data_IF_700926621062
#
_entry.id   IF_700926621062
#
_cell.length_a   1.000
_cell.length_b   1.000
_cell.length_c   1.000
_cell.angle_alpha   90.00
_cell.angle_beta   90.00
_cell.angle_gamma   90.00
#
_symmetry.space_group_name_H-M   'P 1'
#
loop_
_entity.id
_entity.type
_entity.pdbx_description
1 polymer ?
#
# COMPACT_ATOMS: atom_id res chain seq x y z
N UNK A 1 -10.65 -11.98 14.16
CA UNK A 1 -10.53 -11.22 12.80
C UNK A 1 -11.36 -11.45 11.42
N UNK A 2 -12.39 -10.40 11.32
CA UNK A 2 -13.17 -10.96 10.38
C UNK A 2 -12.64 -9.90 9.02
N UNK A 3 -11.73 -10.73 8.48
CA UNK A 3 -11.43 -10.74 6.87
C UNK A 3 -12.53 -11.24 6.05
N UNK A 4 -13.55 -10.73 6.24
CA UNK A 4 -15.22 -10.96 5.43
C UNK A 4 -14.38 -9.78 4.15
N UNK A 5 -14.43 -10.11 2.91
CA UNK A 5 -14.23 -9.01 1.91
C UNK A 5 -16.15 -7.98 1.87
N UNK A 6 -15.39 -6.52 1.43
CA UNK A 6 -16.30 -5.44 1.71
C UNK A 6 -16.80 -5.22 0.37
N UNK A 7 -18.34 -5.01 0.38
CA UNK A 7 -18.67 -4.88 -1.02
C UNK A 7 -18.32 -3.15 -1.71
N UNK A 8 -17.52 -2.92 -2.86
CA UNK A 8 -17.13 -1.77 -2.91
C UNK A 8 -18.76 -1.38 -3.83
N UNK A 9 -18.91 -0.10 -3.86
CA UNK A 9 -20.07 1.26 -4.92
C UNK A 9 -19.40 1.74 -5.75
N UNK A 10 -18.84 1.81 -6.35
CA UNK A 10 -17.90 2.46 -7.57
C UNK A 10 -16.84 3.73 -6.54
N UNK A 11 -15.79 3.86 -6.70
CA UNK A 11 -14.51 4.11 -6.26
C UNK A 11 -14.30 5.57 -6.26
N UNK A 12 -15.13 6.35 -7.64
CA UNK A 12 -15.28 7.71 -8.04
C UNK A 12 -16.14 8.59 -7.59
N UNK A 13 -15.73 8.91 -5.95
CA UNK A 13 -17.14 9.76 -5.00
C UNK A 13 -17.35 11.15 -6.12
N UNK A 14 -16.31 11.39 -7.05
CA UNK A 14 -16.95 12.87 -8.08
C UNK A 14 -18.32 12.39 -8.97
N UNK A 15 -18.01 11.24 -9.62
CA UNK A 15 -19.16 10.46 -10.07
C UNK A 15 -20.76 10.40 -8.89
N UNK A 16 -19.79 9.30 -8.42
CA UNK A 16 -21.24 9.47 -7.17
C UNK A 16 -22.07 10.24 -6.62
N UNK A 17 -21.20 10.98 -6.32
CA UNK A 17 -21.77 12.02 -5.60
C UNK A 17 -23.10 12.90 -6.46
N UNK A 18 -22.56 12.85 -8.11
CA UNK A 18 -23.65 13.56 -8.93
C UNK A 18 -24.80 12.35 -9.12
N UNK A 19 -24.55 11.30 -9.30
CA UNK A 19 -25.21 10.45 -9.64
C UNK A 19 -26.29 9.83 -8.50
N UNK A 20 -25.67 9.65 -7.12
CA UNK A 20 -26.60 9.06 -5.89
C UNK A 20 -25.94 10.08 -4.89
N UNK A 21 -26.92 11.25 -4.61
CA UNK A 21 -26.70 12.25 -3.33
C UNK A 21 -26.77 11.56 -1.95
N UNK A 22 -26.13 11.17 -1.20
CA UNK A 22 -26.76 11.14 0.53
C UNK A 22 -26.46 9.40 0.71
N UNK A 23 -26.22 8.78 -0.07
CA UNK A 23 -25.93 7.57 -0.13
C UNK A 23 -23.95 7.24 -0.20
N UNK A 24 -23.99 6.18 1.21
CA UNK A 24 -22.18 5.63 1.04
C UNK A 24 -21.71 5.54 -0.49
N UNK A 25 -20.81 6.25 -0.97
CA UNK A 25 -19.95 5.64 -1.64
C UNK A 25 -18.61 4.69 -1.20
N UNK A 26 -17.84 3.72 -2.36
CA UNK A 26 -16.57 3.56 -1.59
C UNK A 26 -15.78 4.11 -1.33
N UNK A 27 -15.69 5.16 -1.30
CA UNK A 27 -14.61 5.84 -0.68
C UNK A 27 -15.06 6.83 0.87
N UNK A 28 -16.20 6.69 1.15
CA UNK A 28 -16.67 6.46 2.35
C UNK A 28 -16.19 5.19 3.06
N UNK A 29 -15.90 4.12 2.58
CA UNK A 29 -15.35 2.48 3.48
C UNK A 29 -13.83 3.28 3.49
N UNK A 30 -13.20 3.65 2.69
CA UNK A 30 -11.58 4.34 2.47
C UNK A 30 -11.48 5.43 3.80
N UNK A 31 -12.55 6.30 3.97
CA UNK A 31 -12.37 8.18 4.41
C UNK A 31 -11.70 7.54 5.92
N UNK A 32 -12.29 6.15 6.65
CA UNK A 32 -11.42 5.79 7.72
C UNK A 32 -10.32 5.54 7.98
N UNK A 33 -9.91 4.58 6.64
CA UNK A 33 -8.43 4.63 6.52
C UNK A 33 -7.58 5.32 6.61
N UNK A 34 -7.93 6.55 5.71
CA UNK A 34 -7.16 7.41 5.61
C UNK A 34 -7.00 8.21 6.32
N UNK A 35 -8.21 8.53 7.21
CA UNK A 35 -8.71 9.67 8.14
C UNK A 35 -7.15 8.95 9.53
N UNK A 36 -7.21 7.49 9.42
CA UNK A 36 -6.11 6.62 10.72
C UNK A 36 -4.95 7.19 10.59
N UNK A 37 -4.28 8.07 9.54
CA UNK A 37 -3.26 8.18 8.96
C UNK A 37 -1.99 7.31 8.52
N UNK A 38 -2.54 5.93 8.45
CA UNK A 38 -1.37 4.59 8.38
C UNK A 38 -0.99 5.09 6.95
N UNK A 39 0.03 4.19 6.61
CA UNK A 39 0.41 3.73 5.21
C UNK A 39 -0.08 2.57 4.73
N UNK A 40 -0.95 2.90 3.33
CA UNK A 40 -1.50 2.07 2.73
C UNK A 40 -0.81 1.59 1.46
N UNK A 41 -1.05 0.45 1.48
CA UNK A 41 -0.41 -0.58 0.50
C UNK A 41 -1.82 -1.21 -0.02
N UNK A 42 -2.10 -0.99 -1.67
CA UNK A 42 -3.29 -1.59 -2.83
C UNK A 42 -2.81 -2.55 -3.40
N UNK A 43 -3.31 -3.70 -2.93
CA UNK A 43 -2.85 -4.91 -3.78
C UNK A 43 -3.95 -5.47 -4.99
N UNK A 44 -3.65 -6.31 -5.97
CA UNK A 44 -4.70 -6.78 -6.67
C UNK A 44 -4.81 -7.28 -8.22
N UNK A 45 -5.39 -7.28 -8.64
CA UNK A 45 -4.97 -8.27 -10.11
C UNK A 45 -4.95 -6.79 -11.00
N UNK A 46 -4.63 -7.27 -12.49
CA UNK A 46 -4.64 -6.07 -13.88
C UNK A 46 -6.02 -5.26 -14.03
N UNK A 47 -6.32 -4.31 -14.12
CA UNK A 47 -7.43 -3.47 -13.96
C UNK A 47 -8.80 -3.82 -13.36
N UNK A 48 -8.56 -4.33 -11.86
CA UNK A 48 -9.52 -4.01 -10.71
C UNK A 48 -9.82 -2.59 -9.96
N UNK A 49 -9.07 -1.77 -10.53
CA UNK A 49 -9.31 0.03 -10.14
C UNK A 49 -8.30 0.07 -9.11
N UNK A 50 -6.89 -0.34 -8.90
CA UNK A 50 -5.94 -0.08 -8.01
C UNK A 50 -5.39 1.73 -7.69
N UNK A 51 -5.33 1.52 -9.46
CA UNK A 51 -4.71 3.42 -9.57
C UNK A 51 -6.12 4.47 -9.54
N UNK A 52 -7.15 3.86 -9.71
CA UNK A 52 -8.69 4.71 -9.57
C UNK A 52 -8.70 4.66 -8.12
N UNK A 53 -8.32 4.06 -7.13
CA UNK A 53 -8.60 3.98 -5.33
C UNK A 53 -7.48 4.80 -5.04
N UNK A 54 -5.82 4.48 -5.84
CA UNK A 54 -4.87 5.70 -4.95
C UNK A 54 -5.16 6.84 -5.19
N UNK A 55 -6.05 7.18 -6.34
CA UNK A 55 -5.99 8.50 -7.39
C UNK A 55 -6.82 9.36 -6.05
N UNK A 56 -8.05 8.67 -5.89
CA UNK A 56 -9.25 9.10 -4.92
C UNK A 56 -8.67 9.30 -3.53
N UNK A 57 -7.73 8.66 -2.76
CA UNK A 57 -7.04 8.64 -1.72
C UNK A 57 -5.81 10.03 -1.54
N UNK A 58 -5.12 10.26 -3.12
CA UNK A 58 -4.70 11.41 -3.00
C UNK A 58 -5.29 12.36 -2.97
N UNK A 59 -6.50 12.66 -3.72
CA UNK A 59 -7.29 14.28 -3.34
C UNK A 59 -7.88 13.62 -2.22
N UNK A 60 -8.17 13.14 -1.37
CA UNK A 60 -8.84 13.17 -0.27
C UNK A 60 -8.01 13.62 0.69
N UNK A 61 -6.35 13.06 0.75
CA UNK A 61 -5.16 13.60 1.77
C UNK A 61 -4.77 15.39 1.15
N UNK A 62 -5.24 15.29 0.11
CA UNK A 62 -4.53 16.67 -0.27
C UNK A 62 -5.55 17.93 -0.72
N UNK A 63 -6.82 17.52 -0.55
CA UNK A 63 -8.01 18.47 -0.28
C UNK A 63 -8.89 18.35 0.94
N UNK A 64 -9.36 17.00 1.69
CA UNK A 64 -9.91 17.20 2.72
C UNK A 64 -9.11 17.46 3.79
N UNK A 65 -7.96 16.65 4.02
CA UNK A 65 -7.15 16.59 4.72
C UNK A 65 -5.99 17.58 5.01
N UNK A 66 -6.12 18.31 3.88
CA UNK A 66 -4.93 19.50 3.44
C UNK A 66 -3.86 18.82 4.02
N UNK A 67 -2.62 17.82 3.50
CA UNK A 67 -1.98 17.34 3.20
C UNK A 67 -0.88 18.50 2.09
N UNK A 68 0.42 17.70 2.72
CA UNK A 68 1.16 18.45 1.74
C UNK A 68 1.54 16.70 0.56
N UNK A 69 1.03 16.59 -0.54
CA UNK A 69 0.65 15.11 -0.85
C UNK A 69 2.14 15.26 -2.23
N UNK A 70 2.99 14.53 -2.66
CA UNK A 70 3.42 14.34 -3.94
C UNK A 70 3.08 13.19 -4.46
N UNK A 71 2.65 12.87 -5.75
CA UNK A 71 3.02 11.57 -6.52
C UNK A 71 3.72 11.61 -7.36
N UNK A 72 4.61 10.51 -6.86
CA UNK A 72 5.27 9.57 -8.09
C UNK A 72 4.89 8.68 -9.06
N UNK A 73 4.64 9.24 -10.19
CA UNK A 73 4.20 9.03 -11.74
C UNK A 73 4.48 8.04 -12.61
N UNK A 74 4.66 6.93 -12.88
CA UNK A 74 5.49 6.22 -14.05
C UNK A 74 4.83 6.24 -15.04
N UNK A 75 3.34 6.03 -14.56
CA UNK A 75 2.43 5.41 -16.04
C UNK A 75 1.87 6.74 -16.77
N UNK A 76 1.93 7.43 -16.07
CA UNK A 76 0.93 8.94 -16.23
C UNK A 76 -0.93 8.65 -15.97
N UNK A 77 -0.67 7.22 -15.46
CA UNK A 77 -2.50 7.45 -15.16
C UNK A 77 -2.69 7.87 -14.01
N UNK A 78 -1.75 8.07 -13.14
CA UNK A 78 -2.24 8.94 -11.66
C UNK A 78 -3.04 10.47 -11.86
N UNK A 79 -2.00 11.39 -12.54
CA UNK A 79 -1.65 12.75 -13.31
C UNK A 79 -2.40 12.93 -14.23
N UNK A 80 -2.83 12.22 -15.56
CA UNK A 80 -2.82 12.43 -16.67
C UNK A 80 -1.59 12.97 -17.35
N UNK A 81 -1.82 12.53 -18.92
CA UNK A 81 -0.55 13.29 -19.59
C UNK A 81 -0.30 14.35 -19.68
N UNK A 82 -0.52 15.49 -19.47
CA UNK A 82 -0.23 16.75 -19.71
C UNK A 82 0.93 17.44 -18.42
N UNK A 83 1.33 18.52 -18.66
CA UNK A 83 2.03 19.28 -17.63
C UNK A 83 1.12 19.68 -16.47
N UNK A 84 -0.10 20.26 -16.81
CA UNK A 84 -1.07 20.16 -15.90
C UNK A 84 -1.45 19.29 -15.06
N UNK A 85 -1.84 18.48 -14.01
CA UNK A 85 -2.00 17.54 -13.65
C UNK A 85 -3.69 17.43 -13.37
N UNK A 86 -4.32 16.32 -13.50
CA UNK A 86 -5.81 15.58 -13.78
C UNK A 86 -6.19 16.28 -12.60
N UNK A 87 -7.51 17.20 -12.53
CA UNK A 87 -8.09 17.36 -11.54
C UNK A 87 -8.58 16.90 -10.23
N UNK A 88 -8.76 15.72 -10.79
CA UNK A 88 -8.87 13.85 -10.02
C UNK A 88 -7.64 13.65 -9.02
N UNK A 89 -6.46 14.46 -8.56
CA UNK A 89 -5.70 14.17 -7.62
C UNK A 89 -6.08 15.51 -7.01
N UNK A 90 -6.84 16.93 -6.76
CA UNK A 90 -6.58 17.84 -5.90
C UNK A 90 -5.70 18.63 -5.64
N UNK A 91 -5.52 18.83 -5.44
CA UNK A 91 -4.14 20.02 -4.67
C UNK A 91 -3.08 18.84 -4.59
N UNK A 92 -2.65 17.72 -4.81
CA UNK A 92 -1.38 17.30 -4.98
C UNK A 92 -0.75 17.53 -5.98
N UNK A 93 0.86 17.44 -5.76
CA UNK A 93 1.97 17.26 -6.55
C UNK A 93 2.08 16.24 -7.64
N UNK A 94 2.35 16.48 -8.41
CA UNK A 94 2.73 15.07 -9.27
C UNK A 94 4.01 15.34 -9.50
N UNK A 95 4.78 14.88 -9.66
CA UNK A 95 6.44 13.96 -10.22
C UNK A 95 6.02 12.93 -10.87
N UNK A 96 6.47 13.42 -12.42
CA UNK A 96 6.38 12.45 -13.41
C UNK A 96 7.85 11.81 -13.21
N UNK A 97 7.85 10.70 -13.43
CA UNK A 97 9.04 9.72 -13.62
C UNK A 97 9.12 9.36 -15.07
N UNK A 98 9.95 10.18 -16.00
CA UNK A 98 10.28 9.99 -16.99
C UNK A 98 10.96 8.52 -18.18
N UNK A 99 12.09 8.15 -16.65
CA UNK A 99 12.58 6.80 -16.79
C UNK A 99 12.07 5.99 -15.48
N UNK A 100 11.30 4.63 -15.95
CA UNK A 100 10.93 3.62 -15.14
C UNK A 100 11.75 3.38 -14.10
N UNK A 101 13.10 3.17 -14.52
CA UNK A 101 13.80 2.60 -14.02
C UNK A 101 15.15 3.20 -12.72
N UNK A 102 14.31 5.06 -12.85
CA UNK A 102 14.74 5.86 -11.89
C UNK A 102 14.09 5.94 -11.05
N UNK A 103 12.79 5.27 -10.96
CA UNK A 103 11.36 5.61 -10.13
C UNK A 103 12.21 5.51 -8.59
N UNK A 104 12.93 4.40 -7.72
CA UNK A 104 13.54 4.64 -6.82
C UNK A 104 14.41 6.06 -6.45
N UNK A 105 14.81 6.38 -7.16
CA UNK A 105 15.83 8.17 -6.81
C UNK A 105 14.53 9.37 -6.82
N UNK A 106 13.96 9.11 -7.84
CA UNK A 106 12.73 10.15 -8.19
C UNK A 106 11.43 10.33 -6.80
N UNK A 107 11.40 8.97 -6.10
CA UNK A 107 11.05 8.67 -5.10
C UNK A 107 11.97 9.82 -3.83
N UNK A 108 12.95 9.42 -3.05
CA UNK A 108 13.64 9.99 -2.35
C UNK A 108 13.87 11.30 -2.70
N UNK A 109 14.22 11.40 -4.04
CA UNK A 109 14.25 13.42 -4.10
C UNK A 109 12.91 14.04 -4.30
N UNK A 110 12.30 13.27 -4.37
CA UNK A 110 10.40 14.20 -4.32
C UNK A 110 10.62 14.17 -2.62
N UNK A 111 11.18 13.86 -1.85
CA UNK A 111 10.70 13.57 0.24
C UNK A 111 11.96 14.93 0.10
N UNK A 112 12.88 14.42 -0.32
CA UNK A 112 14.00 15.33 0.23
C UNK A 112 13.82 16.80 -0.47
N UNK A 113 13.21 17.64 -1.41
CA UNK A 113 13.30 18.14 -2.49
C UNK A 113 11.28 19.13 -1.74
N UNK A 114 10.39 18.16 -1.44
CA UNK A 114 9.13 18.86 -0.89
C UNK A 114 8.80 18.47 0.24
N UNK A 115 9.48 18.05 0.92
CA UNK A 115 9.33 17.53 2.40
C UNK A 115 7.74 17.26 2.49
N UNK A 116 7.24 16.21 1.94
CA UNK A 116 5.57 15.76 1.86
C UNK A 116 5.51 15.28 3.02
N UNK A 117 4.16 15.29 3.60
CA UNK A 117 3.71 14.29 4.58
C UNK A 117 2.91 13.36 4.10
N UNK A 118 2.96 13.38 2.74
CA UNK A 118 2.37 12.20 2.18
C UNK A 118 2.75 11.63 0.56
N UNK A 119 3.42 10.86 0.51
CA UNK A 119 3.93 10.43 -0.71
C UNK A 119 2.76 9.15 -1.64
N UNK A 120 2.55 9.15 -2.67
CA UNK A 120 1.92 8.17 -3.23
C UNK A 120 2.86 7.69 -4.50
N UNK A 121 2.70 6.23 -4.44
CA UNK A 121 3.39 5.46 -5.76
C UNK A 121 2.65 4.60 -6.18
N UNK A 122 2.66 5.08 -7.35
CA UNK A 122 1.69 4.60 -8.55
C UNK A 122 2.02 2.37 -8.50
N UNK A 123 3.30 2.02 -8.79
CA UNK A 123 3.43 0.52 -8.51
C UNK A 123 5.08 0.90 -8.06
N UNK A 124 5.14 -0.45 -7.17
CA UNK A 124 6.18 -0.90 -6.67
C UNK A 124 6.36 -2.30 -7.12
N UNK A 125 7.83 -2.26 -8.10
CA UNK A 125 8.11 -3.36 -8.42
C UNK A 125 9.24 -3.91 -8.42
N UNK A 126 10.25 -3.64 -7.89
CA UNK A 126 11.47 -3.67 -7.86
C UNK A 126 12.13 -3.40 -6.13
N UNK A 127 13.00 -4.37 -6.17
CA UNK A 127 13.75 -4.35 -4.80
C UNK A 127 14.60 -2.93 -4.96
N UNK A 128 14.75 -2.47 -5.21
CA UNK A 128 14.96 -0.81 -5.19
C UNK A 128 14.19 0.29 -4.97
N UNK A 129 13.02 0.00 -5.61
CA UNK A 129 11.83 1.11 -4.95
C UNK A 129 11.15 0.51 -3.51
N UNK A 130 11.29 -0.59 -3.37
CA UNK A 130 10.74 -1.35 -2.18
C UNK A 130 12.07 -0.61 -0.77
N UNK A 131 12.84 -0.77 -1.02
CA UNK A 131 14.48 -0.23 -0.33
C UNK A 131 13.58 1.39 -0.52
N UNK A 132 13.73 1.81 -1.36
CA UNK A 132 12.93 3.42 -0.97
C UNK A 132 12.10 4.12 -0.05
N UNK A 133 11.16 3.09 -0.51
CA UNK A 133 10.09 3.05 -0.18
C UNK A 133 10.18 2.61 1.60
N UNK A 134 10.97 1.62 2.04
CA UNK A 134 10.60 1.33 3.52
C UNK A 134 12.07 2.87 4.06
N UNK A 135 12.56 3.35 3.19
CA UNK A 135 13.63 4.47 3.81
C UNK A 135 12.68 5.96 4.00
N UNK A 136 12.17 5.98 3.06
CA UNK A 136 10.71 7.24 3.33
C UNK A 136 10.04 7.03 4.71
N UNK A 137 9.72 5.47 4.88
CA UNK A 137 8.62 5.09 6.21
C UNK A 137 9.32 5.77 7.07
N UNK A 138 10.38 5.45 6.70
CA UNK A 138 11.33 5.56 8.07
C UNK A 138 12.05 6.90 8.88
N UNK A 139 11.30 7.98 7.56
CA UNK A 139 11.46 9.46 7.86
C UNK A 139 10.23 9.85 8.40
N UNK A 140 9.27 9.34 8.77
CA UNK A 140 7.86 9.23 8.97
C UNK A 140 6.53 10.15 8.21
N UNK A 141 7.34 9.89 6.89
CA UNK A 141 6.11 10.03 5.40
C UNK A 141 5.49 9.08 5.40
N UNK A 142 4.49 9.58 5.04
CA UNK A 142 2.38 8.49 5.13
C UNK A 142 2.90 8.22 3.35
N UNK A 143 3.07 6.86 3.35
CA UNK A 143 2.74 5.98 2.20
C UNK A 143 1.43 5.64 1.65
N UNK A 144 1.18 6.16 0.52
CA UNK A 144 -0.10 5.51 -0.47
C UNK A 144 0.53 4.37 -1.24
N UNK A 145 1.04 3.58 -1.60
CA UNK A 145 1.13 2.88 -2.84
C UNK A 145 0.02 1.58 -3.40
N UNK A 146 0.70 1.00 -5.13
CA UNK A 146 0.08 -0.06 -5.26
C UNK A 146 1.51 -1.19 -5.12
N UNK A 147 1.42 -2.36 -5.05
CA UNK A 147 2.55 -3.22 -5.36
C UNK A 147 1.96 -4.44 -6.86
N UNK A 148 3.45 -4.54 -7.12
CA UNK A 148 3.05 -5.51 -8.18
C UNK A 148 3.16 -7.27 -7.67
N UNK A 149 1.55 -7.57 -7.48
CA UNK A 149 1.31 -8.64 -6.91
C UNK A 149 -0.12 -8.40 -7.19
N UNK A 150 -0.58 -10.03 -7.18
CA UNK A 150 -2.16 -10.24 -7.51
C UNK A 150 -2.93 -10.01 -5.61
N UNK A 151 -2.05 -11.31 -5.09
CA UNK A 151 -2.79 -11.21 -3.19
C UNK A 151 -1.30 -10.59 -2.38
N UNK A 152 -2.04 -10.29 -1.30
CA UNK A 152 -0.78 -9.90 -0.01
C UNK A 152 0.02 -10.94 -0.22
N UNK A 153 0.34 -12.55 0.05
CA UNK A 153 0.68 -13.54 -0.23
C UNK A 153 1.34 -13.94 -1.04
N UNK A 154 1.43 -12.93 -2.32
CA UNK A 154 2.55 -13.41 -3.48
C UNK A 154 3.44 -12.07 -2.88
N UNK A 155 2.97 -10.75 -2.51
CA UNK A 155 3.97 -9.98 -1.71
C UNK A 155 5.06 -10.28 -0.73
N UNK A 156 4.32 -11.48 0.33
CA UNK A 156 5.20 -11.99 1.35
C UNK A 156 6.08 -12.70 0.66
N UNK A 157 5.78 -13.83 -0.32
CA UNK A 157 6.96 -14.58 -1.24
C UNK A 157 7.07 -13.83 -2.19
N UNK A 158 7.25 -12.56 -2.34
CA UNK A 158 8.30 -11.85 -3.28
C UNK A 158 9.38 -11.65 -2.27
N UNK A 159 10.70 -12.04 -2.56
CA UNK A 159 11.84 -11.25 -1.49
C UNK A 159 12.32 -10.14 -2.13
N UNK A 160 11.96 -9.08 -3.22
CA UNK A 160 12.24 -8.45 -3.43
C UNK A 160 11.01 -6.85 -3.05
N UNK A 161 9.74 -7.65 -2.47
CA UNK A 161 8.92 -6.60 -2.02
C UNK A 161 8.18 -7.24 -0.34
N UNK A 162 8.45 -8.58 0.11
CA UNK A 162 8.33 -8.43 1.32
C UNK A 162 8.41 -7.41 2.33
N UNK A 163 9.58 -6.65 2.55
CA UNK A 163 10.05 -5.87 2.91
C UNK A 163 9.14 -4.75 3.15
N UNK A 164 8.01 -4.55 2.56
CA UNK A 164 6.75 -3.62 2.41
C UNK A 164 5.88 -4.10 4.26
N UNK A 165 5.86 -5.24 4.00
CA UNK A 165 5.15 -6.16 4.79
C UNK A 165 5.80 -6.45 6.11
N UNK A 166 7.30 -5.63 6.21
CA UNK A 166 8.25 -6.62 7.03
C UNK A 166 9.18 -7.05 7.24
N UNK A 167 9.66 -7.48 6.23
CA UNK A 167 10.37 -8.74 5.74
C UNK A 167 10.47 -9.70 6.22
N UNK A 168 10.79 -10.87 6.01
CA UNK A 168 10.84 -11.99 6.46
C UNK A 168 12.15 -12.34 6.59
N UNK A 169 12.88 -13.30 8.44
CA UNK A 169 14.07 -13.71 8.24
C UNK A 169 13.69 -15.03 9.07
N UNK A 170 14.40 -15.83 9.00
CA UNK A 170 14.50 -17.25 9.69
C UNK A 170 15.29 -17.46 10.91
N UNK A 171 14.71 -17.27 11.69
CA UNK A 171 15.14 -17.53 13.22
C UNK A 171 15.12 -18.80 13.41
N UNK A 172 16.29 -19.59 14.45
CA UNK A 172 16.09 -20.77 15.10
C UNK A 172 15.47 -21.00 16.72
N UNK A 173 14.30 -21.54 16.64
CA UNK A 173 14.12 -21.85 18.08
C UNK A 173 14.93 -22.78 18.91
N UNK A 174 15.19 -22.45 20.01
CA UNK A 174 15.91 -23.28 21.25
C UNK A 174 14.79 -24.61 21.45
N UNK A 175 15.92 -25.83 21.84
CA UNK A 175 14.94 -26.77 21.67
C UNK A 175 14.06 -27.38 22.72
N UNK A 176 14.29 -26.48 23.62
CA UNK A 176 12.41 -26.31 24.90
C UNK A 176 11.54 -25.75 24.18
N UNK A 177 11.99 -24.75 23.53
CA UNK A 177 10.42 -24.08 22.83
C UNK A 177 9.90 -24.66 21.54
N UNK A 178 10.67 -24.98 21.17
CA UNK A 178 10.49 -25.96 19.63
C UNK A 178 9.60 -27.48 20.46
N UNK A 179 10.07 -27.64 21.41
CA UNK A 179 9.76 -29.10 22.00
C UNK A 179 8.17 -28.83 22.32
N UNK A 180 7.84 -27.70 22.94
CA UNK A 180 6.49 -27.64 23.26
C UNK A 180 5.83 -26.87 22.42
N UNK A 181 6.30 -26.44 21.42
CA UNK A 181 5.47 -26.18 19.94
C UNK A 181 5.19 -27.33 18.97
N UNK A 182 5.86 -28.49 19.16
CA UNK A 182 5.60 -29.73 18.35
C UNK A 182 6.29 -29.28 16.49
N UNK A 183 7.20 -28.41 16.72
CA UNK A 183 7.65 -27.94 15.05
C UNK A 183 8.97 -27.92 14.88
N UNK A 184 9.14 -27.72 13.73
CA UNK A 184 10.89 -27.86 13.42
C UNK A 184 11.73 -26.37 13.71
N UNK A 185 12.56 -26.71 13.99
CA UNK A 185 13.45 -25.78 14.83
C UNK A 185 13.77 -24.55 13.56
N UNK A 186 13.39 -24.13 12.77
CA UNK A 186 13.40 -22.98 11.99
C UNK A 186 11.95 -22.18 11.92
N UNK A 187 11.36 -21.14 12.72
CA UNK A 187 10.74 -20.36 12.53
C UNK A 187 10.92 -19.16 11.41
N UNK A 188 9.97 -18.48 10.98
CA UNK A 188 10.15 -17.86 9.85
C UNK A 188 9.24 -16.53 10.48
N UNK A 189 10.10 -15.31 11.05
CA UNK A 189 9.67 -14.26 11.82
C UNK A 189 9.99 -13.01 11.23
N UNK A 190 9.18 -12.01 11.78
CA UNK A 190 9.09 -10.56 10.90
C UNK A 190 10.43 -9.96 11.22
N UNK A 191 11.46 -9.21 10.24
CA UNK A 191 12.64 -8.76 9.95
C UNK A 191 12.74 -7.20 11.19
N UNK A 192 11.26 -6.48 11.03
CA UNK A 192 11.42 -4.90 11.52
C UNK A 192 9.94 -4.62 11.52
N UNK A 193 9.44 -3.53 11.24
CA UNK A 193 8.27 -2.48 11.29
C UNK A 193 8.07 -2.54 9.84
N UNK A 194 6.65 -3.23 9.25
CA UNK A 194 6.27 -3.19 7.84
C UNK A 194 6.35 -1.27 7.44
N UNK A 195 7.21 -1.64 6.31
CA UNK A 195 6.98 -0.06 5.60
C UNK A 195 5.25 0.33 5.48
N UNK A 196 4.28 -0.80 5.32
CA UNK A 196 2.87 -0.59 5.39
C UNK A 196 2.21 -0.39 6.68
N UNK A 197 1.32 0.17 7.46
CA UNK A 197 0.46 -0.48 8.35
C UNK A 197 -0.50 -1.33 8.10
N UNK A 198 -0.99 -0.64 6.92
CA UNK A 198 -2.73 -1.35 6.17
C UNK A 198 -2.53 -1.37 4.92
N UNK A 199 -3.31 -2.80 4.33
CA UNK A 199 -3.06 -3.23 3.25
C UNK A 199 -4.75 -3.09 2.85
N UNK A 200 -4.93 -2.86 1.50
CA UNK A 200 -6.46 -3.18 0.85
C UNK A 200 -6.29 -4.57 -0.51
N UNK A 201 -6.55 -5.41 -0.41
CA UNK A 201 -6.23 -6.65 -1.40
C UNK A 201 -7.82 -6.53 -2.38
N UNK A 202 -7.97 -5.50 -3.45
CA UNK A 202 -8.71 -5.47 -4.06
C UNK A 202 -8.93 -6.19 -5.31
N UNK A 203 -9.81 -7.56 -4.58
CA UNK A 203 -10.33 -8.86 -4.98
C UNK A 203 -11.48 -8.78 -6.81
N UNK A 204 -12.49 -7.37 -7.18
CA UNK A 204 -12.67 -6.89 -8.36
C UNK A 204 -13.05 -5.31 -8.36
N UNK A 205 -13.32 -4.81 -8.91
CA UNK A 205 -13.75 -3.51 -9.01
C UNK A 205 -14.63 -3.33 -8.09
N UNK A 206 -15.62 -4.19 -7.62
CA UNK A 206 -16.74 -4.06 -6.24
C UNK A 206 -16.34 -4.85 -5.22
N UNK A 207 -15.24 -5.35 -4.62
CA UNK A 207 -14.96 -6.37 -3.83
C UNK A 207 -13.54 -6.11 -3.72
N UNK A 208 -13.09 -5.84 -2.25
CA UNK A 208 -12.00 -5.65 -1.48
C UNK A 208 -11.59 -6.10 -0.21
N UNK A 209 -10.63 -6.71 0.55
CA UNK A 209 -10.35 -7.30 1.94
C UNK A 209 -9.29 -5.94 2.07
N UNK A 210 -9.66 -5.88 3.32
CA UNK A 210 -9.03 -4.29 4.02
C UNK A 210 -7.81 -5.20 5.26
N UNK A 211 -7.49 -5.00 5.38
CA UNK A 211 -5.89 -5.61 6.31
C UNK A 211 -5.39 -4.04 7.31
N UNK A 212 -6.42 -4.08 8.27
CA UNK A 212 -6.05 -2.54 9.11
C UNK A 212 -5.05 -2.63 10.09
N UNK A 213 -4.22 -3.67 10.21
CA UNK A 213 -2.94 -3.72 10.93
C UNK A 213 -2.14 -5.05 10.31
N UNK A 214 -1.54 -4.30 9.81
CA UNK A 214 -0.04 -5.52 9.20
C UNK A 214 1.06 -5.86 10.35
N UNK A 215 1.11 -4.48 11.10
CA UNK A 215 2.09 -4.94 12.43
C UNK A 215 1.49 -6.34 13.65
N UNK A 216 0.07 -6.47 13.66
CA UNK A 216 -0.71 -7.52 14.57
C UNK A 216 -1.02 -8.58 13.73
N UNK A 217 -0.82 -8.61 12.48
CA UNK A 217 -0.95 -9.64 11.85
C UNK A 217 0.19 -10.38 11.31
N UNK A 218 1.19 -10.36 11.79
CA UNK A 218 2.09 -10.94 11.07
C UNK A 218 2.49 -12.33 11.90
N UNK A 219 2.00 -12.53 12.93
CA UNK A 219 1.90 -14.42 13.65
C UNK A 219 0.54 -15.14 12.46
N UNK A 220 -0.05 -14.50 12.16
CA UNK A 220 -1.46 -15.20 11.13
C UNK A 220 -0.64 -15.16 9.59
N UNK A 221 0.00 -13.98 9.11
CA UNK A 221 0.76 -14.53 7.81
C UNK A 221 1.92 -15.41 8.19
N UNK A 222 3.19 -15.37 8.92
CA UNK A 222 4.30 -15.56 8.66
C UNK A 222 4.50 -17.06 9.96
N UNK A 223 3.33 -17.36 10.72
CA UNK A 223 3.63 -18.49 11.62
C UNK A 223 2.27 -19.49 10.64
N UNK A 224 1.80 -19.32 9.42
CA UNK A 224 1.00 -20.51 8.55
C UNK A 224 2.19 -21.56 7.71
N UNK A 225 3.76 -21.00 7.59
CA UNK A 225 4.93 -21.93 7.31
C UNK A 225 5.59 -21.91 7.87
N UNK A 226 5.05 -23.29 9.17
CA UNK A 226 5.66 -24.39 9.72
C UNK A 226 6.10 -25.34 8.60
N UNK A 227 7.15 -25.54 7.99
CA UNK A 227 7.13 -26.36 6.93
C UNK A 227 7.41 -27.71 7.49
N UNK A 228 6.88 -28.72 7.69
CA UNK A 228 7.29 -29.92 7.25
C UNK A 228 8.25 -30.96 6.47
N UNK A 229 9.17 -30.81 6.32
CA UNK A 229 9.82 -31.50 5.39
C UNK A 229 11.48 -32.11 6.52
#
# INVERSE_FOLDING_TARGET
>A
FYNNPVKLRGIDASLNRQLYPGQPSSAETFRDLVAGGGSILVVGPPGVGKTTLIREIARMLADDHKKRVVIADTSNQIGGDGDVPHAGIGRARRTQVSNVHMQHNIMIEAVENDMPETIIIDEIGTELEALAASTIAQRGVQLVGTAHGVTIDNIIKNPSLQILLGGIESGTLGDEEARKRKVQKTILERKGPPTFTCAVEMISKTECRVHHRLDASAGCYFCRKISFD
#
